data_IF_624587732822
#
_entry.id   IF_624587732822
#
_cell.length_a   1.000
_cell.length_b   1.000
_cell.length_c   1.000
_cell.angle_alpha   90.00
_cell.angle_beta   90.00
_cell.angle_gamma   90.00
#
_symmetry.space_group_name_H-M   'P 1'
#
loop_
_entity.id
_entity.type
_entity.pdbx_description
1 polymer ?
#
# COMPACT_ATOMS: atom_id res chain seq x y z
N UNK A 1 -18.16 10.41 -15.25
CA UNK A 1 -17.46 10.10 -16.10
C UNK A 1 -16.68 11.41 -16.52
N UNK A 2 -16.77 12.58 -16.96
CA UNK A 2 -16.04 13.48 -16.87
C UNK A 2 -14.88 13.73 -15.95
N UNK A 3 -15.10 13.92 -14.41
CA UNK A 3 -14.48 14.26 -13.67
C UNK A 3 -13.48 13.19 -13.28
N UNK A 4 -13.47 11.67 -13.95
CA UNK A 4 -12.82 10.23 -13.88
C UNK A 4 -11.82 11.25 -14.69
N UNK A 5 -12.25 11.21 -15.91
CA UNK A 5 -11.25 11.38 -17.31
C UNK A 5 -10.63 12.34 -16.76
N UNK A 6 -10.82 13.69 -16.01
CA UNK A 6 -10.23 14.33 -15.82
C UNK A 6 -9.15 14.13 -15.34
N UNK A 7 -9.68 14.10 -13.61
CA UNK A 7 -8.30 13.98 -12.94
C UNK A 7 -7.52 12.56 -13.19
N UNK A 8 -7.47 11.23 -14.21
CA UNK A 8 -6.80 10.59 -14.59
C UNK A 8 -5.93 11.72 -15.64
N UNK A 9 -6.50 12.22 -16.17
CA UNK A 9 -5.76 13.04 -17.49
C UNK A 9 -4.42 14.06 -17.15
N UNK A 10 -4.59 14.74 -15.79
CA UNK A 10 -4.32 15.74 -15.36
C UNK A 10 -3.22 15.19 -14.14
N UNK A 11 -3.43 13.88 -13.19
CA UNK A 11 -2.51 12.90 -13.05
C UNK A 11 -0.91 12.65 -13.85
N UNK A 12 -1.79 11.85 -15.57
CA UNK A 12 -0.99 11.68 -16.18
C UNK A 12 0.50 12.92 -16.69
N UNK A 13 -0.50 14.41 -16.74
CA UNK A 13 0.33 15.12 -17.60
C UNK A 13 1.35 15.55 -16.28
N UNK A 14 0.81 15.50 -15.26
CA UNK A 14 2.21 15.70 -14.16
C UNK A 14 2.89 14.71 -14.18
N UNK A 15 2.76 13.87 -13.91
CA UNK A 15 3.56 12.71 -14.04
C UNK A 15 4.76 12.64 -15.44
N UNK A 16 4.22 12.90 -16.35
CA UNK A 16 4.97 13.31 -17.62
C UNK A 16 5.98 14.07 -16.75
N UNK A 17 5.50 15.51 -16.87
CA UNK A 17 6.11 16.58 -16.71
C UNK A 17 7.29 16.13 -15.94
N UNK A 18 6.97 15.45 -14.47
CA UNK A 18 8.03 15.21 -13.86
C UNK A 18 9.05 14.45 -14.14
N UNK A 19 8.91 13.71 -15.21
CA UNK A 19 9.63 12.49 -15.54
C UNK A 19 10.65 13.12 -17.01
N UNK A 20 9.83 13.93 -17.65
CA UNK A 20 10.45 14.75 -18.53
C UNK A 20 11.38 16.18 -17.75
N UNK A 21 11.44 16.00 -16.91
CA UNK A 21 12.19 17.07 -15.75
C UNK A 21 13.48 16.45 -15.23
N UNK A 22 12.98 15.53 -15.03
CA UNK A 22 14.05 14.41 -14.43
C UNK A 22 15.13 13.39 -15.19
N UNK A 23 14.73 13.56 -17.02
CA UNK A 23 14.90 12.52 -17.66
C UNK A 23 16.53 12.12 -17.50
N UNK A 24 17.66 13.04 -16.97
CA UNK A 24 18.86 12.35 -17.47
C UNK A 24 19.38 11.15 -15.46
N UNK A 25 18.55 11.50 -14.84
CA UNK A 25 18.12 10.98 -13.60
C UNK A 25 17.79 9.07 -13.91
N UNK A 26 16.97 9.71 -14.79
CA UNK A 26 16.01 8.31 -15.53
C UNK A 26 16.48 7.53 -16.17
N UNK A 27 17.65 7.92 -17.36
CA UNK A 27 18.68 7.34 -18.36
C UNK A 27 19.53 6.26 -17.46
N UNK A 28 20.67 7.41 -16.54
CA UNK A 28 21.38 7.23 -15.02
C UNK A 28 21.14 6.03 -14.89
N UNK A 29 19.98 5.75 -14.12
CA UNK A 29 19.34 4.78 -13.18
C UNK A 29 18.77 3.43 -14.55
N UNK A 30 18.60 3.98 -15.59
CA UNK A 30 18.12 2.86 -16.73
C UNK A 30 19.54 1.91 -17.42
N UNK A 31 20.39 2.41 -17.32
CA UNK A 31 21.55 2.34 -18.00
C UNK A 31 22.01 1.19 -16.44
N UNK A 32 22.40 1.87 -15.41
CA UNK A 32 22.60 0.39 -14.05
C UNK A 32 21.48 -0.48 -14.32
N UNK A 33 20.40 -0.58 -14.57
CA UNK A 33 19.60 -1.38 -14.69
C UNK A 33 19.98 -2.44 -15.84
N UNK A 34 19.86 -2.19 -16.54
CA UNK A 34 20.53 -2.79 -17.40
C UNK A 34 21.60 -3.32 -17.56
N UNK A 35 23.16 -3.26 -16.76
CA UNK A 35 23.87 -4.06 -16.33
C UNK A 35 23.97 -4.83 -14.85
N UNK A 36 22.88 -4.38 -14.13
CA UNK A 36 22.82 -5.26 -13.07
C UNK A 36 21.21 -6.04 -12.55
N UNK A 37 20.24 -6.04 -13.79
CA UNK A 37 18.74 -6.65 -13.62
C UNK A 37 17.85 -5.90 -12.98
N UNK A 38 18.42 -5.63 -11.60
CA UNK A 38 18.25 -5.63 -10.00
C UNK A 38 18.74 -4.39 -9.53
N UNK A 39 18.02 -3.35 -8.83
CA UNK A 39 18.69 -2.32 -7.80
C UNK A 39 17.44 -2.44 -6.19
N UNK A 40 18.77 -2.29 -5.26
CA UNK A 40 17.77 -2.32 -4.06
C UNK A 40 17.62 -0.28 -3.91
N UNK A 41 16.97 -0.20 -2.90
CA UNK A 41 16.69 0.80 -2.92
C UNK A 41 17.62 2.37 -2.30
N UNK A 42 18.95 1.45 -1.58
CA UNK A 42 19.37 2.56 -1.28
C UNK A 42 20.65 3.01 -2.76
N UNK A 43 20.66 1.92 -3.70
CA UNK A 43 21.17 2.20 -5.07
C UNK A 43 20.90 2.70 -5.67
N UNK A 44 19.39 2.72 -6.00
CA UNK A 44 18.06 3.95 -6.31
C UNK A 44 18.25 5.49 -6.14
N UNK A 45 18.63 5.27 -4.30
CA UNK A 45 18.52 6.77 -3.86
C UNK A 45 19.83 7.65 -4.46
N UNK A 46 21.21 6.43 -4.04
CA UNK A 46 22.05 6.79 -4.62
C UNK A 46 22.37 7.47 -6.30
N UNK A 47 22.13 7.31 -6.90
CA UNK A 47 21.65 7.41 -8.54
C UNK A 47 20.47 8.96 -8.64
N UNK A 48 20.03 8.43 -7.97
CA UNK A 48 18.39 9.92 -8.87
C UNK A 48 18.74 10.91 -7.62
N UNK A 49 19.23 10.61 -6.62
CA UNK A 49 19.62 11.70 -5.24
C UNK A 49 20.71 11.89 -4.70
N UNK A 50 21.81 12.30 -5.93
CA UNK A 50 23.11 12.30 -5.75
C UNK A 50 23.76 13.46 -4.47
N UNK A 51 22.73 14.30 -4.08
CA UNK A 51 22.90 15.54 -3.09
C UNK A 51 21.97 15.01 -2.36
N UNK A 52 21.43 13.84 -1.49
CA UNK A 52 21.06 13.28 -0.64
C UNK A 52 19.08 12.93 -0.61
N UNK A 53 18.77 12.40 0.11
CA UNK A 53 17.80 11.91 -0.33
C UNK A 53 16.98 12.91 0.44
N UNK A 54 15.81 13.40 -0.20
CA UNK A 54 14.60 14.47 -0.12
C UNK A 54 13.85 14.01 1.12
N UNK A 55 13.67 15.04 2.37
CA UNK A 55 12.80 14.76 3.29
C UNK A 55 11.73 13.63 3.30
N UNK A 56 11.03 13.44 2.63
CA UNK A 56 9.74 12.90 2.22
C UNK A 56 10.01 10.90 2.25
N UNK A 57 11.15 11.16 1.58
CA UNK A 57 12.08 9.91 1.83
C UNK A 57 12.42 9.51 3.19
N UNK A 58 12.65 9.94 3.81
CA UNK A 58 13.42 9.77 4.96
C UNK A 58 11.98 8.93 5.90
N UNK A 59 12.67 7.38 6.22
CA UNK A 59 11.60 6.92 7.22
C UNK A 59 11.37 7.51 8.49
N UNK A 60 9.66 8.04 8.62
CA UNK A 60 9.11 8.51 9.45
C UNK A 60 8.92 7.92 11.15
N UNK A 61 10.22 7.52 11.48
CA UNK A 61 10.60 7.14 12.69
C UNK A 61 9.72 7.69 13.48
N UNK A 62 8.95 7.20 14.26
CA UNK A 62 7.84 8.12 15.47
C UNK A 62 6.63 9.15 14.61
N UNK A 63 5.57 8.23 13.93
CA UNK A 63 4.46 8.30 14.46
C UNK A 63 3.69 7.14 15.21
N UNK A 64 3.39 8.04 16.31
CA UNK A 64 2.94 7.72 17.68
C UNK A 64 1.59 6.58 16.99
N UNK A 65 1.69 5.43 17.86
CA UNK A 65 0.20 4.55 17.26
C UNK A 65 -0.75 5.39 16.95
N UNK A 66 -1.43 5.29 16.23
CA UNK A 66 -2.59 6.48 15.54
C UNK A 66 -4.11 5.36 16.61
N UNK A 67 -3.89 6.48 17.59
CA UNK A 67 -5.37 6.34 18.76
C UNK A 67 -6.33 6.38 18.68
N UNK A 68 -6.87 5.51 17.59
CA UNK A 68 -8.20 5.51 17.50
C UNK A 68 -8.92 5.45 19.28
N UNK A 69 -9.18 6.87 19.64
CA UNK A 69 -10.48 6.76 20.85
C UNK A 69 -11.49 6.31 20.09
N UNK A 70 -11.89 5.14 20.58
CA UNK A 70 -12.83 4.18 20.90
C UNK A 70 -14.09 5.10 21.79
N UNK A 71 -15.08 5.84 20.73
CA UNK A 71 -16.27 6.38 20.99
C UNK A 71 -16.75 5.05 22.00
N UNK A 72 -17.42 5.67 23.47
CA UNK A 72 -17.83 5.35 24.00
C UNK A 72 -18.59 4.12 23.73
N UNK A 73 -19.00 3.06 24.06
CA UNK A 73 -19.71 2.04 24.43
C UNK A 73 -21.09 2.52 24.07
N UNK A 74 -21.94 2.72 22.67
CA UNK A 74 -23.00 2.48 22.70
C UNK A 74 -23.81 0.83 22.77
N UNK A 75 -23.54 0.41 24.13
CA UNK A 75 -24.47 -0.98 24.14
C UNK A 75 -25.73 -0.73 23.31
N UNK A 76 -25.64 -1.04 22.37
CA UNK A 76 -27.07 -1.60 21.33
C UNK A 76 -26.75 -3.15 21.68
N UNK A 77 -27.87 -3.46 22.46
CA UNK A 77 -27.96 -5.15 22.67
C UNK A 77 -28.45 -5.68 20.93
N UNK A 78 -27.87 -6.55 20.71
CA UNK A 78 -28.23 -7.22 19.58
C UNK A 78 -29.23 -8.21 20.43
N UNK A 79 -30.31 -8.63 20.11
CA UNK A 79 -31.62 -9.50 20.00
C UNK A 79 -30.98 -11.20 19.36
N UNK A 80 -30.60 -11.47 20.23
CA UNK A 80 -30.41 -13.21 20.14
C UNK A 80 -31.17 -13.77 19.85
N UNK A 81 -32.09 -14.39 18.94
CA UNK A 81 -33.06 -15.40 18.39
C UNK A 81 -32.60 -15.72 17.12
N UNK A 82 -31.99 -17.12 16.96
CA UNK A 82 -32.33 -17.75 15.66
C UNK A 82 -31.42 -18.97 16.15
N UNK A 83 -31.27 -19.69 16.76
CA UNK A 83 -30.83 -21.40 16.87
C UNK A 83 -31.76 -22.24 17.04
N UNK A 84 -31.67 -22.63 16.07
CA UNK A 84 -32.31 -24.52 15.43
C UNK A 84 -32.82 -24.44 14.02
N UNK A 85 -33.02 -25.55 13.45
CA UNK A 85 -31.74 -26.66 13.76
C UNK A 85 -31.69 -26.96 12.21
N UNK A 86 -30.47 -27.91 12.38
CA UNK A 86 -30.44 -28.70 11.56
C UNK A 86 -29.81 -29.70 12.08
N UNK A 87 -29.92 -31.08 12.56
CA UNK A 87 -28.79 -31.99 13.16
C UNK A 87 -28.55 -32.55 11.76
N UNK A 88 -27.69 -33.35 11.98
CA UNK A 88 -26.92 -34.50 12.51
C UNK A 88 -26.20 -35.58 11.62
N UNK A 89 -24.95 -35.28 11.28
CA UNK A 89 -24.37 -36.40 10.85
C UNK A 89 -23.31 -37.30 11.79
N UNK A 90 -23.85 -38.31 11.78
CA UNK A 90 -23.44 -40.05 12.61
C UNK A 90 -21.78 -39.90 12.46
N UNK A 91 -20.89 -39.68 13.50
CA UNK A 91 -19.66 -40.15 13.24
C UNK A 91 -19.79 -41.90 13.32
N UNK A 92 -19.64 -42.55 13.13
CA UNK A 92 -19.04 -43.96 13.32
C UNK A 92 -17.37 -44.37 13.59
N UNK A 93 -17.57 -44.63 14.50
CA UNK A 93 -16.43 -45.18 15.56
C UNK A 93 -16.75 -46.71 16.27
N UNK A 94 -15.39 -47.38 16.45
CA UNK A 94 -15.06 -49.05 15.58
C UNK A 94 -15.61 -49.81 16.20
N UNK A 95 -15.35 -51.24 15.57
CA UNK A 95 -14.98 -52.91 15.66
C UNK A 95 -15.61 -53.35 17.52
N UNK A 96 -16.07 -54.38 17.31
CA UNK A 96 -15.74 -55.65 17.81
C UNK A 96 -16.80 -57.10 16.99
#
# INVERSE_FOLDING_TARGET
DNEIRRIVYENYEIARKELESHQQQLIDLSEVLLEKETLDGAEICSIVFPDGEPDYLKPKAEEEPFKFEAAEEAEDEVPQEAALAVAGGPEEKPEA
#
